data_IF_540824273473
#
_entry.id   IF_540824273473
#
_cell.length_a   1.000
_cell.length_b   1.000
_cell.length_c   1.000
_cell.angle_alpha   90.00
_cell.angle_beta   90.00
_cell.angle_gamma   90.00
#
_symmetry.space_group_name_H-M   'P 1'
#
loop_
_entity.id
_entity.type
_entity.pdbx_description
1 polymer ?
#
# COMPACT_ATOMS: atom_id res chain seq x y z
N UNK A 1 6.56 14.30 19.83
CA UNK A 1 6.71 13.90 19.46
C UNK A 1 5.67 12.47 18.46
N UNK A 2 5.83 12.22 17.41
CA UNK A 2 5.16 11.16 16.77
C UNK A 2 5.62 9.61 17.15
N UNK A 3 4.65 8.77 17.80
CA UNK A 3 5.31 7.47 17.43
C UNK A 3 5.50 7.21 16.74
N UNK A 4 6.74 6.26 15.85
CA UNK A 4 6.66 5.77 15.31
C UNK A 4 6.48 3.87 15.62
N UNK A 5 5.90 3.57 16.41
CA UNK A 5 6.18 2.13 16.87
C UNK A 5 4.86 1.41 16.17
N UNK A 6 3.68 2.39 15.95
CA UNK A 6 2.60 1.82 15.60
C UNK A 6 2.87 1.56 14.17
N UNK A 7 3.30 1.58 13.38
CA UNK A 7 4.01 1.39 11.98
C UNK A 7 5.43 0.25 12.04
N UNK A 8 5.67 0.27 12.90
CA UNK A 8 7.00 -0.12 12.86
C UNK A 8 7.19 -1.82 12.40
N UNK A 9 7.92 -2.48 11.70
CA UNK A 9 7.93 -4.02 11.35
C UNK A 9 6.21 -4.18 11.11
N UNK A 10 6.01 -3.75 10.95
CA UNK A 10 4.38 -3.91 9.89
C UNK A 10 4.44 -4.25 8.30
N UNK A 11 3.81 -5.21 8.03
CA UNK A 11 3.46 -5.65 6.47
C UNK A 11 2.77 -4.80 6.07
N UNK A 12 2.86 -3.48 5.06
CA UNK A 12 1.63 -2.47 4.83
C UNK A 12 1.98 -2.53 3.24
N UNK A 13 1.09 -2.90 2.70
CA UNK A 13 0.49 -3.22 1.22
C UNK A 13 0.40 -1.69 0.40
N UNK A 14 1.13 -0.97 -0.16
CA UNK A 14 0.24 0.25 -0.77
C UNK A 14 -0.39 0.12 -2.09
N UNK A 15 -1.37 0.00 -2.51
CA UNK A 15 -2.28 -0.41 -3.85
C UNK A 15 -2.65 0.85 -4.85
N UNK A 16 -2.03 1.21 -5.54
CA UNK A 16 -2.02 2.62 -6.40
C UNK A 16 -0.97 3.06 -6.32
N UNK A 17 0.10 3.55 -6.93
CA UNK A 17 1.39 4.25 -6.46
C UNK A 17 1.22 5.17 -7.47
N UNK A 18 0.24 6.40 -7.32
CA UNK A 18 0.20 7.98 -8.02
C UNK A 18 1.04 8.70 -6.92
N UNK A 19 0.62 9.76 -7.15
CA UNK A 19 1.69 11.00 -6.25
C UNK A 19 1.32 10.55 -4.99
N UNK A 20 -0.05 10.25 -4.19
CA UNK A 20 -0.64 10.06 -2.99
C UNK A 20 -0.15 8.60 -2.58
N UNK A 21 0.15 7.89 -3.14
CA UNK A 21 0.55 6.17 -2.97
C UNK A 21 1.78 6.41 -3.09
N UNK A 22 2.72 6.87 -3.48
CA UNK A 22 4.64 7.25 -3.67
C UNK A 22 4.55 8.08 -2.22
N UNK A 23 3.81 8.86 -1.82
CA UNK A 23 4.31 9.85 -0.88
C UNK A 23 3.65 8.84 0.68
N UNK A 24 2.77 8.21 0.74
CA UNK A 24 2.49 7.88 1.59
C UNK A 24 3.80 6.55 2.01
N UNK A 25 3.73 5.61 0.61
CA UNK A 25 4.34 4.32 1.08
C UNK A 25 5.97 5.00 1.51
N UNK A 26 6.42 6.00 1.45
CA UNK A 26 8.01 6.91 2.00
C UNK A 26 7.59 7.20 3.04
N UNK A 27 6.39 7.64 3.52
CA UNK A 27 6.04 8.12 4.53
C UNK A 27 6.59 6.53 5.97
N UNK A 28 5.92 5.66 5.59
CA UNK A 28 5.49 4.31 6.41
C UNK A 28 6.63 3.77 6.04
N UNK A 29 7.69 4.26 4.85
CA UNK A 29 9.12 3.33 5.26
C UNK A 29 9.63 4.17 6.13
N UNK A 30 10.09 5.80 6.39
CA UNK A 30 10.39 5.91 7.35
C UNK A 30 9.83 5.71 8.96
N UNK A 31 9.10 5.68 9.03
CA UNK A 31 8.06 4.74 10.17
C UNK A 31 8.31 3.68 10.42
N UNK A 32 9.03 2.78 9.64
CA UNK A 32 9.78 1.68 10.09
C UNK A 32 8.69 0.54 9.30
N UNK A 33 8.06 0.82 9.12
CA UNK A 33 7.06 -0.39 7.81
C UNK A 33 8.10 -0.90 6.87
N UNK A 34 7.65 -2.22 6.72
CA UNK A 34 7.97 -2.70 5.24
C UNK A 34 6.59 -3.04 4.60
N UNK A 35 7.02 -2.25 3.14
CA UNK A 35 6.07 -1.98 2.39
C UNK A 35 5.89 -2.74 1.12
N UNK A 36 4.92 -3.03 0.72
CA UNK A 36 4.48 -3.46 -0.69
C UNK A 36 3.86 -2.78 -1.16
N UNK A 37 4.45 -2.81 -2.72
CA UNK A 37 3.80 -1.67 -3.49
C UNK A 37 3.22 -1.89 -5.11
N UNK A 38 1.91 -1.62 -5.30
CA UNK A 38 1.65 -2.56 -6.69
C UNK A 38 1.05 -1.11 -7.39
N UNK A 39 0.47 -1.13 -8.94
CA UNK A 39 0.33 -0.32 -9.39
C UNK A 39 -0.67 -1.53 -10.67
N UNK A 40 -2.18 -1.02 -11.23
CA UNK A 40 -2.30 -2.26 -12.21
C UNK A 40 -1.54 -1.37 -13.80
N UNK A 41 -1.20 -0.37 -13.77
CA UNK A 41 -1.37 0.92 -14.57
C UNK A 41 0.39 0.42 -14.45
N UNK A 42 0.68 -0.64 -15.70
CA UNK A 42 1.99 -0.85 -16.26
C UNK A 42 2.77 0.19 -16.24
N UNK A 43 3.14 1.04 -16.78
CA UNK A 43 3.74 2.66 -16.68
C UNK A 43 4.10 3.31 -15.74
N UNK A 44 2.76 3.25 -14.56
CA UNK A 44 3.06 3.48 -13.03
C UNK A 44 4.36 2.30 -12.03
N UNK A 45 3.88 1.51 -12.32
CA UNK A 45 5.00 -0.11 -11.98
C UNK A 45 6.30 0.10 -12.62
N UNK A 46 6.53 0.74 -14.43
CA UNK A 46 7.72 1.12 -14.60
C UNK A 46 8.67 1.99 -13.52
N UNK A 47 7.67 3.36 -13.75
CA UNK A 47 7.77 4.25 -12.93
C UNK A 47 8.47 4.20 -11.54
N UNK A 48 7.82 3.14 -10.52
CA UNK A 48 7.55 3.21 -9.52
C UNK A 48 9.17 2.32 -9.23
N UNK A 49 9.32 0.99 -9.94
CA UNK A 49 10.32 0.74 -10.41
C UNK A 49 11.59 1.07 -9.85
N UNK A 50 12.12 2.11 -10.77
CA UNK A 50 13.09 3.12 -11.36
C UNK A 50 13.36 4.28 -10.19
N UNK A 51 12.41 4.06 -9.34
CA UNK A 51 12.47 4.96 -8.38
C UNK A 51 12.51 4.19 -6.69
N UNK A 52 13.23 2.70 -6.98
CA UNK A 52 13.39 1.92 -6.23
C UNK A 52 11.56 1.31 -4.67
N UNK A 53 11.27 1.59 -5.74
CA UNK A 53 10.15 1.06 -4.84
C UNK A 53 9.87 -0.34 -4.50
N UNK A 54 9.67 -1.04 -3.59
CA UNK A 54 9.49 -2.29 -3.47
C UNK A 54 7.82 -3.00 -4.02
N UNK A 55 8.12 -3.53 -5.90
CA UNK A 55 6.89 -3.91 -5.84
C UNK A 55 6.84 -5.16 -5.75
N UNK A 56 5.31 -5.60 -5.49
CA UNK A 56 5.35 -6.77 -5.01
C UNK A 56 3.64 -7.47 -5.38
N UNK A 57 3.65 -8.64 -5.89
CA UNK A 57 1.76 -9.08 -5.99
C UNK A 57 1.53 -9.70 -4.43
N UNK A 58 1.43 -8.68 -3.41
CA UNK A 58 0.97 -8.98 -2.06
C UNK A 58 0.23 -9.86 -2.05
N UNK A 59 -1.08 -9.62 -2.76
CA UNK A 59 -2.28 -10.11 -2.90
C UNK A 59 -2.09 -11.94 -2.98
N UNK A 60 -0.98 -11.97 -3.42
CA UNK A 60 -1.06 -13.97 -3.85
C UNK A 60 -0.55 -14.71 -2.13
N UNK A 61 -0.11 -13.53 -1.23
CA UNK A 61 0.32 -14.51 -0.32
C UNK A 61 -0.82 -13.56 1.05
N UNK A 62 -1.92 -13.81 1.17
CA UNK A 62 -2.64 -13.20 1.95
C UNK A 62 -2.31 -13.16 3.92
N UNK A 63 -1.82 -14.19 3.95
CA UNK A 63 -1.66 -14.30 5.31
C UNK A 63 -0.48 -13.00 5.83
N UNK A 64 0.21 -12.53 4.94
CA UNK A 64 1.22 -11.45 4.75
C UNK A 64 1.51 -10.21 4.91
N UNK A 65 0.03 -9.64 4.79
CA UNK A 65 -0.01 -8.30 5.20
C UNK A 65 -1.13 -8.23 5.90
N UNK A 66 -0.62 -7.52 7.15
CA UNK A 66 -1.03 -6.57 8.23
C UNK A 66 -2.14 -5.17 7.72
N UNK A 67 -2.12 -4.42 6.88
CA UNK A 67 -2.37 -3.40 6.63
C UNK A 67 -2.53 -2.93 4.73
N UNK A 68 -3.38 -2.86 4.59
CA UNK A 68 -3.62 -2.56 3.24
C UNK A 68 -4.29 -0.91 2.77
N UNK A 69 -3.21 -0.39 2.13
CA UNK A 69 -3.64 1.38 1.97
C UNK A 69 -4.04 1.13 0.59
N UNK A 70 -5.02 2.39 0.29
CA UNK A 70 -5.46 2.38 -1.43
C UNK A 70 -5.46 3.57 -1.28
N UNK A 71 -4.94 4.16 -2.29
CA UNK A 71 -4.81 5.26 -2.88
C UNK A 71 -6.46 6.18 -3.67
N UNK A 72 -7.05 6.79 -3.14
CA UNK A 72 -7.73 7.66 -3.08
C UNK A 72 -8.53 7.37 -4.77
N UNK A 73 -7.59 7.19 -6.06
CA UNK A 73 -8.01 6.98 -7.27
C UNK A 73 -8.29 5.53 -7.90
N UNK A 74 -8.50 4.90 -6.79
CA UNK A 74 -8.46 3.36 -7.13
C UNK A 74 -10.21 3.02 -7.28
N UNK A 75 -10.54 2.49 -8.06
CA UNK A 75 -12.10 2.09 -7.91
C UNK A 75 -11.64 0.49 -7.97
N UNK A 76 -12.73 0.55 -6.33
CA UNK A 76 -11.77 -0.88 -5.36
C UNK A 76 -12.68 -1.94 -6.46
N UNK A 77 -13.90 -1.49 -6.84
CA UNK A 77 -14.93 -2.60 -7.41
C UNK A 77 -14.57 -3.05 -8.38
N UNK A 78 -13.23 -2.65 -9.17
CA UNK A 78 -13.06 -2.36 -11.01
C UNK A 78 -11.66 -2.84 -10.92
N UNK A 79 -10.82 -2.85 -9.88
CA UNK A 79 -9.36 -3.50 -9.98
C UNK A 79 -9.33 -4.67 -9.67
N UNK A 80 -8.24 -5.08 -10.40
CA UNK A 80 -7.56 -6.25 -10.80
C UNK A 80 -7.79 -7.14 -9.64
N UNK A 81 -7.07 -6.61 -8.30
CA UNK A 81 -7.25 -7.25 -7.27
C UNK A 81 -8.82 -7.17 -6.44
N UNK A 82 -9.95 -6.93 -6.76
CA UNK A 82 -11.03 -6.87 -5.98
C UNK A 82 -11.39 -7.73 -5.19
N UNK A 83 -11.34 -8.94 -5.51
CA UNK A 83 -11.89 -10.42 -4.65
C UNK A 83 -10.51 -10.29 -3.39
N UNK A 84 -9.56 -9.84 -3.38
CA UNK A 84 -8.70 -9.95 -2.38
C UNK A 84 -8.94 -8.97 -1.37
N UNK A 85 -9.17 -7.51 -1.81
CA UNK A 85 -9.72 -6.79 -1.09
C UNK A 85 -10.92 -6.78 -0.55
N UNK A 86 -12.09 -7.77 -1.18
CA UNK A 86 -13.41 -7.75 -0.41
C UNK A 86 -13.08 -8.82 0.56
N UNK A 87 -12.44 -9.58 0.81
CA UNK A 87 -12.07 -10.63 1.72
C UNK A 87 -10.94 -10.12 3.05
N UNK A 88 -10.68 -8.76 2.57
CA UNK A 88 -9.57 -8.12 3.11
C UNK A 88 -10.40 -6.60 4.05
N UNK A 89 -11.23 -6.26 3.97
CA UNK A 89 -11.66 -5.48 4.16
C UNK A 89 -11.25 -4.88 5.31
N UNK A 90 -11.04 -5.95 6.36
CA UNK A 90 -10.80 -5.47 7.93
C UNK A 90 -8.95 -4.41 7.95
N UNK A 91 -8.17 -4.95 6.57
CA UNK A 91 -7.37 -4.73 6.94
C UNK A 91 -7.06 -3.48 5.90
N UNK A 92 -7.96 -2.83 5.52
CA UNK A 92 -7.68 -1.81 4.41
C UNK A 92 -8.04 -0.20 4.88
N UNK A 93 -6.87 0.38 4.98
CA UNK A 93 -6.76 1.69 5.93
C UNK A 93 -6.90 2.65 4.70
N UNK A 94 -7.51 3.70 4.74
CA UNK A 94 -7.00 5.38 4.25
C UNK A 94 -5.70 6.10 4.61
N UNK A 95 -5.50 6.88 4.02
CA UNK A 95 -4.01 7.81 3.93
C UNK A 95 -4.86 8.69 5.28
N UNK A 96 -5.89 8.77 5.30
CA UNK A 96 -6.48 10.21 6.40
C UNK A 96 -6.38 8.89 7.81
N UNK A 97 -6.67 7.70 8.00
CA UNK A 97 -6.69 6.68 8.77
C UNK A 97 -4.92 6.27 9.41
N UNK A 98 -4.04 6.86 8.84
CA UNK A 98 -2.50 6.68 9.01
C UNK A 98 -1.97 7.95 9.72
N UNK A 99 -2.72 8.95 9.91
CA UNK A 99 -2.37 10.36 10.08
C UNK A 99 -2.98 11.12 11.32
N UNK A 100 -4.08 10.29 11.16
CA UNK A 100 -5.43 10.54 12.42
C UNK A 100 -5.52 9.60 13.18
#
# INVERSE_FOLDING_TARGET
MVTSRKYQNKRIAVYGMGLTGCSVARTLKKLGAKIFCWDDDVKIRKKIKNLNFPLNKFWLNQSFIDDIVISPGIDVSRCKINNYLRKNLNKIITDLDLFF
#
